data_IF_965260639353
#
_entry.id   IF_965260639353
#
_cell.length_a   1.000
_cell.length_b   1.000
_cell.length_c   1.000
_cell.angle_alpha   90.00
_cell.angle_beta   90.00
_cell.angle_gamma   90.00
#
_symmetry.space_group_name_H-M   'P 1'
#
loop_
_entity.id
_entity.type
_entity.pdbx_description
1 polymer ?
#
# COMPACT_ATOMS: atom_id res chain seq x y z
N UNK A 1 6.44 21.67 34.63
CA UNK A 1 6.35 22.71 33.52
C UNK A 1 7.26 21.58 32.47
N UNK A 2 6.18 21.29 31.66
CA UNK A 2 6.49 20.83 29.96
C UNK A 2 8.10 20.29 29.83
N UNK A 3 7.56 18.97 29.69
CA UNK A 3 8.60 17.82 29.29
C UNK A 3 8.44 17.82 27.11
N UNK A 4 9.50 18.68 27.04
CA UNK A 4 9.37 18.81 25.11
C UNK A 4 10.06 17.82 24.58
N UNK A 5 9.38 17.61 23.85
CA UNK A 5 9.02 16.46 22.89
C UNK A 5 10.71 16.84 22.12
N UNK A 6 11.08 15.97 21.94
CA UNK A 6 12.34 15.52 21.23
C UNK A 6 12.17 14.30 20.46
N UNK A 7 11.45 14.19 19.66
CA UNK A 7 11.11 12.85 18.66
C UNK A 7 11.43 13.18 16.96
N UNK A 8 11.88 14.24 16.72
CA UNK A 8 12.63 15.07 15.26
C UNK A 8 13.23 14.51 14.51
N UNK A 9 14.37 14.65 15.20
CA UNK A 9 15.67 14.52 14.87
C UNK A 9 16.62 13.01 14.26
N UNK A 10 15.88 11.80 15.06
CA UNK A 10 16.78 10.56 15.40
C UNK A 10 16.37 9.67 13.78
N UNK A 11 15.37 9.98 13.57
CA UNK A 11 14.98 8.94 12.14
C UNK A 11 16.15 9.42 10.24
N UNK A 12 17.34 10.49 11.19
CA UNK A 12 18.01 10.62 9.91
C UNK A 12 19.40 9.98 9.79
N UNK A 13 19.88 8.79 10.84
CA UNK A 13 20.17 8.43 11.11
C UNK A 13 20.62 6.56 11.55
N UNK A 14 19.32 5.68 11.17
CA UNK A 14 19.40 4.29 10.60
C UNK A 14 20.01 4.31 9.38
N UNK A 15 21.25 3.27 9.65
CA UNK A 15 21.52 2.87 7.88
C UNK A 15 21.39 1.87 7.64
N UNK A 16 19.86 1.66 7.62
CA UNK A 16 19.08 0.56 6.93
C UNK A 16 19.07 0.65 5.33
N UNK A 17 20.37 -0.46 5.57
CA UNK A 17 21.01 -0.73 3.99
C UNK A 17 19.55 -0.61 2.80
N UNK A 18 19.96 -0.63 1.58
CA UNK A 18 19.01 -1.25 0.91
C UNK A 18 18.53 -2.69 0.52
N UNK A 19 19.19 -3.74 1.69
CA UNK A 19 19.01 -4.88 1.70
C UNK A 19 18.08 -5.68 3.12
N UNK A 20 17.19 -4.56 3.71
CA UNK A 20 15.94 -5.30 4.66
C UNK A 20 14.98 -5.63 3.68
N UNK A 21 15.16 -6.45 3.48
CA UNK A 21 13.36 -7.44 3.18
C UNK A 21 12.80 -8.40 4.26
N UNK A 22 11.22 -8.31 3.92
CA UNK A 22 10.92 -9.31 4.68
C UNK A 22 10.16 -10.86 3.78
N UNK A 23 9.60 -11.73 4.01
CA UNK A 23 8.84 -12.54 3.76
C UNK A 23 7.57 -11.89 3.47
N UNK A 24 7.54 -12.61 2.31
CA UNK A 24 6.11 -12.02 1.37
C UNK A 24 4.95 -12.84 2.27
N UNK A 25 3.85 -12.22 2.21
CA UNK A 25 2.69 -12.69 3.12
C UNK A 25 2.17 -13.87 2.35
N UNK A 26 2.46 -13.96 1.02
CA UNK A 26 2.09 -15.60 0.30
C UNK A 26 0.50 -15.26 -0.25
N UNK A 27 -0.19 -13.76 0.18
CA UNK A 27 -1.16 -13.31 -0.91
C UNK A 27 -0.84 -13.25 -2.02
N UNK A 28 -1.29 -13.51 -3.28
CA UNK A 28 -1.41 -13.33 -4.52
C UNK A 28 -1.20 -11.54 -4.99
N UNK A 29 -0.93 -11.18 -6.07
CA UNK A 29 -0.90 -10.13 -6.50
C UNK A 29 -2.10 -9.98 -7.27
N UNK A 30 -2.45 -8.54 -7.54
CA UNK A 30 -3.65 -8.21 -8.57
C UNK A 30 -3.64 -7.52 -9.69
N UNK A 31 -4.31 -7.86 -10.67
CA UNK A 31 -4.11 -7.01 -12.24
C UNK A 31 -5.68 -7.22 -12.48
N UNK A 32 -6.10 -5.66 -13.22
CA UNK A 32 -7.29 -5.60 -13.82
C UNK A 32 -6.91 -4.32 -14.66
N UNK A 33 -7.61 -4.78 -16.06
CA UNK A 33 -7.35 -3.98 -17.58
C UNK A 33 -9.31 -3.95 -17.68
N UNK A 34 -9.90 -2.50 -17.72
CA UNK A 34 -10.71 -1.93 -18.27
C UNK A 34 -10.87 -0.80 -19.50
N UNK A 35 -11.40 -0.58 -19.98
CA UNK A 35 -11.26 0.45 -21.19
C UNK A 35 -10.84 -0.09 -22.83
N UNK A 36 -10.57 0.42 -23.66
CA UNK A 36 -9.27 0.57 -24.59
C UNK A 36 -8.33 1.33 -24.81
N UNK A 37 -7.50 1.14 -25.67
CA UNK A 37 -6.54 2.21 -25.67
C UNK A 37 -7.04 2.68 -26.87
N UNK A 38 -7.64 2.45 -27.76
CA UNK A 38 -8.59 3.29 -29.01
C UNK A 38 -9.13 4.49 -28.60
N UNK A 39 -10.43 4.21 -27.68
CA UNK A 39 -10.79 4.82 -27.20
C UNK A 39 -10.44 6.06 -26.17
N UNK A 40 -9.16 5.77 -25.79
CA UNK A 40 -8.22 6.46 -24.50
C UNK A 40 -8.95 6.40 -23.56
N UNK A 41 -9.62 5.12 -23.12
CA UNK A 41 -10.18 4.78 -22.14
C UNK A 41 -9.88 4.02 -20.92
N UNK A 42 -8.66 3.71 -21.38
CA UNK A 42 -7.35 1.80 -20.95
C UNK A 42 -7.25 2.35 -19.59
N UNK A 43 -7.60 1.53 -18.48
CA UNK A 43 -6.91 1.60 -16.80
C UNK A 43 -6.60 0.18 -16.97
N UNK A 44 -5.55 0.57 -16.45
CA UNK A 44 -4.77 -0.78 -15.77
C UNK A 44 -4.37 -0.49 -14.16
N UNK A 45 -5.35 -1.34 -13.36
CA UNK A 45 -5.10 -1.64 -11.98
C UNK A 45 -3.88 -2.64 -11.70
N UNK A 46 -3.12 -2.46 -10.66
CA UNK A 46 -2.35 -3.18 -9.74
C UNK A 46 -1.88 -3.11 -8.55
N UNK A 47 -2.20 -3.93 -8.29
CA UNK A 47 -1.69 -4.36 -6.32
C UNK A 47 -0.46 -5.36 -6.43
N UNK A 48 0.88 -4.48 -5.46
CA UNK A 48 1.74 -5.23 -5.29
C UNK A 48 1.87 -5.42 -3.82
N UNK A 49 2.43 -6.37 -3.36
CA UNK A 49 3.13 -6.32 -2.24
C UNK A 49 4.77 -5.41 -2.14
N UNK A 50 4.53 -4.82 -1.02
CA UNK A 50 5.87 -4.02 -0.62
C UNK A 50 6.66 -5.06 0.09
N UNK A 51 7.76 -5.80 -0.03
CA UNK A 51 9.05 -6.39 0.60
C UNK A 51 9.57 -5.91 1.11
N UNK A 52 10.34 -4.70 0.43
CA UNK A 52 11.60 -4.39 0.98
C UNK A 52 11.46 -2.80 1.48
N UNK A 53 12.69 -2.77 2.72
CA UNK A 53 12.15 -1.09 3.32
C UNK A 53 12.49 -0.27 1.87
N UNK A 54 13.33 -0.34 1.16
CA UNK A 54 13.08 0.89 -0.07
C UNK A 54 12.10 1.03 -0.77
N UNK A 55 11.19 0.15 -0.84
CA UNK A 55 10.22 0.24 -1.80
C UNK A 55 9.26 1.08 -0.62
N UNK A 56 8.89 0.66 0.71
CA UNK A 56 8.03 0.57 1.46
C UNK A 56 8.41 2.43 1.46
N UNK A 57 10.06 3.09 1.67
CA UNK A 57 10.23 4.19 2.00
C UNK A 57 10.32 5.05 0.19
N UNK A 58 10.10 4.75 -0.32
CA UNK A 58 9.01 5.11 -1.31
C UNK A 58 7.65 5.64 -2.14
N UNK A 59 7.15 4.33 -1.49
CA UNK A 59 5.88 4.50 -1.30
C UNK A 59 5.28 5.36 -0.65
N UNK A 60 6.10 5.65 0.95
CA UNK A 60 5.74 6.79 2.17
C UNK A 60 6.09 7.70 1.50
N UNK A 61 6.87 8.44 0.63
CA UNK A 61 7.42 9.15 0.05
C UNK A 61 6.57 9.82 -1.39
N UNK A 62 5.93 8.96 -1.65
CA UNK A 62 5.01 9.28 -3.05
C UNK A 62 3.39 9.59 -1.95
N UNK A 63 3.30 8.75 -1.16
CA UNK A 63 2.10 9.00 -0.83
C UNK A 63 1.81 10.11 0.69
N UNK A 64 3.36 10.48 0.95
CA UNK A 64 3.36 11.35 2.51
C UNK A 64 2.62 10.48 3.46
N UNK A 65 3.26 9.56 3.60
CA UNK A 65 2.92 8.65 4.98
C UNK A 65 3.80 8.61 5.91
N UNK A 66 3.64 8.11 6.90
CA UNK A 66 4.60 8.15 7.59
C UNK A 66 5.33 6.46 8.05
N UNK A 67 6.57 6.06 7.39
CA UNK A 67 6.43 4.56 7.39
C UNK A 67 6.90 4.05 8.80
N UNK A 68 7.19 4.53 9.29
CA UNK A 68 7.91 4.18 10.71
C UNK A 68 7.03 3.05 11.73
N UNK A 69 5.34 3.76 11.59
CA UNK A 69 4.48 2.37 11.66
C UNK A 69 4.40 1.36 10.97
N UNK A 70 4.46 1.36 9.38
CA UNK A 70 4.44 -0.03 8.56
C UNK A 70 5.89 -0.97 9.21
N UNK A 71 7.27 -0.63 9.63
CA UNK A 71 8.30 -1.07 9.68
C UNK A 71 8.18 -1.62 11.12
N UNK A 72 7.74 -1.64 11.91
CA UNK A 72 7.27 -2.05 13.06
C UNK A 72 6.55 -3.86 12.90
N UNK A 73 5.08 -3.26 12.15
CA UNK A 73 4.27 -4.34 11.88
C UNK A 73 4.87 -5.75 10.95
N UNK A 74 5.59 -5.17 9.56
CA UNK A 74 6.30 -5.94 8.69
C UNK A 74 7.24 -6.60 8.72
N UNK A 75 7.76 -6.15 10.07
CA UNK A 75 9.09 -7.24 10.06
C UNK A 75 8.23 -8.51 11.48
N UNK A 76 7.32 -8.14 11.71
CA UNK A 76 6.50 -9.08 12.39
C UNK A 76 5.91 -9.71 12.09
N UNK A 77 5.83 -10.55 10.64
CA UNK A 77 4.98 -11.13 9.77
C UNK A 77 3.18 -11.03 10.22
N UNK A 78 2.84 -10.38 11.10
CA UNK A 78 1.42 -10.24 11.13
C UNK A 78 0.91 -9.28 9.86
N UNK A 79 1.20 -8.12 9.63
CA UNK A 79 0.75 -7.26 9.03
C UNK A 79 1.27 -7.53 6.75
N UNK A 80 1.16 -7.53 6.14
CA UNK A 80 1.90 -6.96 4.80
C UNK A 80 1.53 -5.13 4.15
N UNK A 81 2.06 -5.16 3.56
CA UNK A 81 1.54 -3.83 2.97
C UNK A 81 1.90 -3.77 1.36
N UNK A 82 0.79 -3.11 0.61
CA UNK A 82 0.71 -3.09 -0.52
C UNK A 82 0.69 -1.58 -1.23
N UNK A 83 1.14 -1.68 -2.51
CA UNK A 83 0.87 -0.29 -3.15
C UNK A 83 -0.43 -0.88 -3.99
N UNK A 84 -1.53 -0.09 -4.52
CA UNK A 84 -2.05 -0.41 -6.00
C UNK A 84 -1.75 1.14 -6.69
N UNK A 85 -1.84 0.97 -7.76
CA UNK A 85 -1.53 1.76 -8.80
C UNK A 85 -2.38 1.22 -9.58
N UNK A 86 -2.12 2.45 -10.89
CA UNK A 86 -3.06 2.55 -11.73
C UNK A 86 -1.96 3.47 -13.19
N UNK A 87 -2.09 2.48 -14.37
CA UNK A 87 -1.82 2.83 -15.49
C UNK A 87 -2.79 3.82 -16.62
N UNK A 88 -2.97 4.50 -17.08
CA UNK A 88 -3.79 5.26 -18.11
C UNK A 88 -3.51 5.44 -19.33
N UNK A 89 -3.90 4.81 -20.35
CA UNK A 89 -3.33 4.83 -22.00
C UNK A 89 -2.03 4.67 -22.13
N UNK A 90 -1.79 3.13 -21.32
CA UNK A 90 0.22 2.78 -21.34
C UNK A 90 1.05 3.47 -20.67
N UNK A 91 0.27 4.90 -20.08
CA UNK A 91 1.50 5.44 -19.21
C UNK A 91 2.00 4.78 -18.12
N UNK A 92 2.90 5.66 -17.14
CA UNK A 92 3.79 5.25 -15.94
C UNK A 92 2.76 4.75 -15.05
N UNK A 93 2.68 4.08 -14.50
CA UNK A 93 1.93 3.14 -13.29
C UNK A 93 2.07 4.65 -12.25
N UNK A 94 1.02 5.02 -11.62
CA UNK A 94 1.12 6.00 -10.49
C UNK A 94 0.28 4.98 -9.32
N UNK A 95 1.34 5.53 -8.01
CA UNK A 95 0.67 4.85 -7.02
C UNK A 95 -0.91 5.70 -6.37
N UNK A 96 -1.59 5.09 -6.13
CA UNK A 96 -3.11 5.66 -5.98
C UNK A 96 -3.60 5.36 -4.12
N UNK A 97 -3.24 4.28 -3.94
CA UNK A 97 -3.87 3.70 -2.81
C UNK A 97 -2.30 2.83 -1.69
N UNK A 98 -2.19 3.20 -0.87
CA UNK A 98 -1.28 2.15 -0.13
C UNK A 98 -2.40 1.07 1.23
N UNK A 99 -1.91 -0.02 0.69
CA UNK A 99 -2.59 -0.99 1.52
C UNK A 99 -2.55 -1.96 2.72
N UNK A 100 -3.00 -1.76 3.91
CA UNK A 100 -2.46 -2.70 4.86
C UNK A 100 -3.11 -3.92 5.00
N UNK A 101 -2.80 -5.30 5.22
CA UNK A 101 -3.38 -6.44 5.19
C UNK A 101 -3.24 -6.83 6.51
N UNK A 102 -4.14 -7.35 7.97
CA UNK A 102 -3.50 -8.29 8.78
C UNK A 102 -3.74 -9.71 8.05
N UNK A 103 -2.33 -10.31 7.45
CA UNK A 103 -2.19 -11.52 7.06
C UNK A 103 -2.82 -12.71 7.72
N UNK A 104 -2.95 -12.88 9.01
CA UNK A 104 -3.55 -13.88 10.44
C UNK A 104 -4.69 -13.74 10.18
N UNK A 105 -5.51 -13.01 9.54
CA UNK A 105 -6.94 -12.84 10.06
C UNK A 105 -7.43 -12.25 7.92
N UNK A 106 -6.63 -11.99 7.24
CA UNK A 106 -6.74 -12.00 5.94
C UNK A 106 -8.31 -10.80 5.66
N UNK A 107 -7.59 -9.80 6.32
CA UNK A 107 -8.28 -8.93 6.51
C UNK A 107 -7.83 -7.23 6.11
N UNK A 108 -8.00 -6.58 4.71
CA UNK A 108 -7.85 -5.44 4.25
C UNK A 108 -7.95 -4.41 6.06
N UNK A 109 -7.52 -4.09 6.44
CA UNK A 109 -7.54 -3.28 8.09
C UNK A 109 -7.39 -1.74 7.22
N UNK A 110 -6.91 -1.45 6.35
CA UNK A 110 -6.71 -0.31 6.30
C UNK A 110 -6.11 0.28 4.66
N UNK A 111 -7.08 1.31 3.66
CA UNK A 111 -6.94 1.49 2.78
C UNK A 111 -6.29 3.11 2.75
N UNK A 112 -5.60 4.20 2.55
CA UNK A 112 -5.27 5.28 2.07
C UNK A 112 -4.43 5.99 1.03
N UNK A 113 -4.96 6.75 0.98
CA UNK A 113 -4.49 7.82 -0.80
C UNK A 113 -3.44 8.57 -0.56
N UNK A 114 -3.19 9.33 -0.93
CA UNK A 114 -1.88 10.23 -0.61
C UNK A 114 -2.41 11.38 0.00
N UNK A 115 -1.52 11.78 1.40
CA UNK A 115 -2.02 12.69 2.30
C UNK A 115 -3.36 11.83 3.50
N UNK A 116 -3.06 10.62 3.26
CA UNK A 116 -4.53 9.77 3.97
C UNK A 116 -5.53 9.93 2.88
N UNK A 117 -5.73 10.76 2.39
CA UNK A 117 -7.24 10.36 1.37
C UNK A 117 -7.70 8.99 1.69
N UNK A 118 -9.33 9.07 2.01
CA UNK A 118 -10.16 7.71 1.85
C UNK A 118 -9.96 7.26 0.07
N UNK A 119 -10.29 6.26 0.43
CA UNK A 119 -10.88 5.45 -1.20
C UNK A 119 -11.68 5.95 -1.44
N UNK A 120 -11.39 6.27 -2.82
CA UNK A 120 -12.83 6.61 -3.52
C UNK A 120 -13.54 5.22 -4.38
N UNK A 121 -14.57 5.64 -4.61
CA UNK A 121 -15.68 4.62 -5.13
C UNK A 121 -15.00 3.59 -6.18
N UNK A 122 -14.67 3.61 -6.73
CA UNK A 122 -13.57 2.76 -8.19
C UNK A 122 -12.43 2.27 -7.08
N UNK A 123 -11.69 2.87 -6.64
CA UNK A 123 -10.47 2.25 -6.00
C UNK A 123 -10.77 0.90 -4.72
N UNK A 124 -12.28 1.35 -4.26
CA UNK A 124 -13.19 0.22 -3.81
C UNK A 124 -13.22 -0.54 -4.17
N UNK A 125 -13.95 -0.24 -5.67
CA UNK A 125 -14.35 -1.47 -6.54
C UNK A 125 -12.48 -2.63 -6.62
N UNK A 126 -11.61 -1.99 -6.99
CA UNK A 126 -10.46 -3.17 -7.31
C UNK A 126 -10.40 -3.63 -5.90
N UNK A 127 -10.13 -2.97 -4.70
CA UNK A 127 -9.94 -3.68 -3.51
C UNK A 127 -11.23 -4.69 -3.45
N UNK A 128 -11.87 -4.92 -3.42
CA UNK A 128 -12.69 -5.62 -3.54
C UNK A 128 -13.05 -6.61 -4.47
N UNK A 129 -12.84 -6.68 -5.44
CA UNK A 129 -11.69 -7.76 -7.01
C UNK A 129 -10.92 -8.39 -5.93
N UNK A 130 -9.92 -7.73 -5.90
CA UNK A 130 -8.79 -8.21 -5.19
C UNK A 130 -9.33 -9.13 -3.84
N UNK A 131 -9.89 -8.68 -3.00
CA UNK A 131 -10.31 -9.25 -1.96
C UNK A 131 -11.23 -10.70 -2.11
N UNK A 132 -12.04 -10.90 -3.20
CA UNK A 132 -12.79 -12.03 -3.51
C UNK A 132 -11.87 -12.52 -4.81
N UNK A 133 -10.85 -12.33 -4.93
CA UNK A 133 -9.46 -13.21 -5.93
C UNK A 133 -9.02 -14.14 -4.77
N UNK A 134 -8.38 -13.33 -3.69
CA UNK A 134 -7.76 -13.69 -2.70
C UNK A 134 -8.07 -14.16 -1.18
N UNK A 135 -9.71 -14.11 -1.25
CA UNK A 135 -10.60 -15.16 -0.22
C UNK A 135 -9.88 -13.66 0.93
N UNK A 136 -10.02 -12.12 0.98
CA UNK A 136 -9.42 -11.32 1.66
C UNK A 136 -11.43 -10.99 2.12
N UNK A 137 -11.33 -10.34 3.32
CA UNK A 137 -12.47 -9.43 3.52
C UNK A 137 -11.97 -7.76 3.99
N UNK A 138 -12.72 -7.44 3.38
CA UNK A 138 -12.70 -5.48 4.00
C UNK A 138 -13.19 -5.36 5.08
N UNK A 139 -12.70 -4.45 5.86
CA UNK A 139 -13.23 -4.14 7.16
C UNK A 139 -13.89 -2.96 7.31
N UNK A 140 -15.08 -2.92 7.48
CA UNK A 140 -16.50 -2.17 7.66
C UNK A 140 -15.83 -0.40 7.73
N UNK A 141 -14.71 -0.23 8.26
CA UNK A 141 -13.98 1.05 8.14
C UNK A 141 -12.95 1.01 6.76
N UNK A 142 -12.52 0.64 5.78
CA UNK A 142 -12.00 0.70 4.91
C UNK A 142 -12.75 2.05 3.99
N UNK A 143 -14.05 2.82 4.39
CA UNK A 143 -14.04 3.71 3.52
C UNK A 143 -13.86 4.94 4.39
#
# INVERSE_FOLDING_TARGET
>A
MVNGVGWHADLRKQPFGDQITWHSSGIGEFEWTEGTLDAETLRRWTIREIVTWKDLRGEGLVMRHCVASYLHSCSSGKTSIWSLGLERNEQRRRQVLTVEVAVDKRIICQARGKANRLPEEKEVEVLRRWAAQEELTLAEHVG
#
